data_IF_623355770638
#
_entry.id   IF_623355770638
#
_cell.length_a   1.000
_cell.length_b   1.000
_cell.length_c   1.000
_cell.angle_alpha   90.00
_cell.angle_beta   90.00
_cell.angle_gamma   90.00
#
_symmetry.space_group_name_H-M   'P 1'
#
loop_
_entity.id
_entity.type
_entity.pdbx_description
1 polymer ?
#
# COMPACT_ATOMS: atom_id res chain seq x y z
N UNK A 1 59.62 -50.31 -11.52
CA UNK A 1 59.58 -50.94 -12.89
C UNK A 1 58.06 -51.43 -12.60
N UNK A 2 56.91 -50.58 -12.93
CA UNK A 2 56.11 -51.73 -13.90
C UNK A 2 54.63 -51.87 -13.08
N UNK A 3 53.48 -50.64 -13.82
CA UNK A 3 52.37 -50.76 -14.45
C UNK A 3 51.23 -51.33 -14.06
N UNK A 4 50.23 -51.03 -13.73
CA UNK A 4 49.16 -50.39 -13.86
C UNK A 4 48.25 -51.29 -15.09
N UNK A 5 46.64 -51.64 -14.14
CA UNK A 5 45.56 -51.85 -15.30
C UNK A 5 44.17 -51.56 -14.36
N UNK A 6 43.56 -50.49 -14.28
CA UNK A 6 42.00 -50.52 -14.21
C UNK A 6 41.25 -50.99 -15.72
N UNK A 7 40.66 -51.65 -15.44
CA UNK A 7 39.77 -52.11 -16.72
C UNK A 7 38.97 -50.85 -16.95
N UNK A 8 39.02 -50.62 -18.09
CA UNK A 8 37.45 -49.32 -18.20
C UNK A 8 36.56 -50.09 -19.20
N UNK A 9 35.18 -50.33 -18.11
CA UNK A 9 33.90 -50.57 -18.54
C UNK A 9 33.44 -49.78 -19.63
N UNK A 10 33.91 -50.52 -20.66
CA UNK A 10 33.10 -50.15 -21.77
C UNK A 10 31.23 -49.98 -22.22
N UNK A 11 30.75 -48.55 -21.61
CA UNK A 11 29.05 -48.64 -22.17
C UNK A 11 28.82 -48.48 -23.70
N UNK A 12 29.41 -49.66 -24.73
CA UNK A 12 28.13 -49.56 -25.70
C UNK A 12 27.20 -48.53 -26.15
N UNK A 13 27.28 -47.38 -26.42
CA UNK A 13 26.32 -46.25 -26.41
C UNK A 13 25.69 -46.65 -28.09
N UNK A 14 24.86 -47.21 -28.22
CA UNK A 14 24.26 -47.49 -29.94
C UNK A 14 24.32 -46.10 -30.07
N UNK A 15 25.23 -46.10 -31.42
CA UNK A 15 25.15 -45.25 -32.55
C UNK A 15 23.64 -45.65 -33.03
N UNK A 16 23.32 -45.03 -33.02
CA UNK A 16 21.76 -45.10 -33.73
C UNK A 16 22.52 -43.65 -34.84
N UNK A 17 21.78 -44.39 -36.15
CA UNK A 17 22.08 -43.80 -37.04
C UNK A 17 21.78 -42.21 -37.56
N UNK A 18 22.47 -41.25 -37.72
CA UNK A 18 21.74 -39.91 -37.94
C UNK A 18 21.13 -39.83 -39.26
N UNK A 19 19.70 -39.47 -39.64
CA UNK A 19 19.23 -39.14 -40.42
C UNK A 19 19.41 -37.62 -40.70
N UNK A 20 20.08 -36.84 -41.23
CA UNK A 20 20.83 -35.40 -41.93
C UNK A 20 19.43 -34.50 -41.64
N UNK A 21 19.09 -33.74 -41.10
CA UNK A 21 18.66 -32.27 -41.84
C UNK A 21 19.41 -31.33 -42.45
N UNK A 22 19.95 -31.45 -43.40
CA UNK A 22 20.27 -30.43 -44.31
C UNK A 22 19.03 -29.71 -45.39
N UNK A 23 18.97 -28.43 -45.25
CA UNK A 23 18.62 -28.15 -46.45
C UNK A 23 18.99 -28.82 -47.91
N UNK A 24 18.61 -28.10 -48.87
CA UNK A 24 18.34 -28.83 -49.97
C UNK A 24 19.86 -29.90 -50.54
N UNK A 25 19.41 -31.26 -49.59
CA UNK A 25 19.50 -32.55 -50.61
C UNK A 25 19.11 -33.15 -50.15
N UNK A 26 19.21 -34.86 -50.16
CA UNK A 26 17.89 -35.83 -50.48
C UNK A 26 17.98 -36.54 -49.27
N UNK A 27 16.89 -36.74 -48.43
CA UNK A 27 16.37 -37.64 -47.85
C UNK A 27 15.28 -37.38 -46.21
N UNK A 28 14.53 -36.09 -46.67
CA UNK A 28 13.58 -36.11 -45.98
C UNK A 28 12.37 -37.00 -45.92
N UNK A 29 11.70 -37.71 -45.03
CA UNK A 29 10.69 -38.94 -45.68
C UNK A 29 9.45 -38.25 -45.67
N UNK A 30 9.27 -36.96 -45.69
CA UNK A 30 7.86 -36.02 -45.92
C UNK A 30 7.64 -36.34 -47.60
N UNK A 31 6.94 -37.45 -48.22
CA UNK A 31 6.85 -37.42 -49.73
C UNK A 31 6.04 -36.79 -50.06
N UNK A 32 5.89 -35.58 -49.64
CA UNK A 32 4.84 -34.67 -50.29
C UNK A 32 5.49 -33.59 -51.39
N UNK A 33 5.06 -33.91 -52.21
CA UNK A 33 5.67 -32.91 -53.92
C UNK A 33 3.74 -31.87 -54.00
N UNK A 34 4.77 -30.51 -53.83
CA UNK A 34 4.47 -29.43 -53.96
C UNK A 34 4.69 -28.37 -55.07
N UNK A 35 3.97 -27.86 -55.92
CA UNK A 35 4.42 -27.38 -57.33
C UNK A 35 4.23 -25.44 -56.30
N UNK A 36 5.07 -24.84 -55.82
CA UNK A 36 5.74 -23.53 -55.61
C UNK A 36 6.75 -23.40 -54.72
N UNK A 37 7.76 -22.75 -55.09
CA UNK A 37 8.82 -22.47 -53.95
C UNK A 37 8.58 -22.86 -52.99
N UNK A 38 9.05 -23.73 -52.18
CA UNK A 38 8.91 -24.19 -50.76
C UNK A 38 9.83 -24.18 -49.34
N UNK A 39 11.23 -23.39 -49.84
CA UNK A 39 12.75 -23.20 -49.15
C UNK A 39 12.02 -22.89 -47.99
N UNK A 40 11.29 -21.44 -47.71
CA UNK A 40 11.03 -20.75 -46.98
C UNK A 40 9.87 -21.27 -45.74
N UNK A 41 8.45 -21.38 -46.74
CA UNK A 41 7.52 -21.85 -45.59
C UNK A 41 7.46 -22.99 -45.02
N UNK A 42 7.97 -23.95 -45.44
CA UNK A 42 8.37 -25.52 -44.48
C UNK A 42 9.45 -24.95 -43.82
N UNK A 43 10.31 -24.31 -43.85
CA UNK A 43 11.35 -23.91 -42.67
C UNK A 43 10.26 -23.39 -41.32
N UNK A 44 9.53 -22.61 -41.13
CA UNK A 44 8.25 -22.02 -40.34
C UNK A 44 7.58 -23.09 -39.50
N UNK A 45 7.05 -24.00 -40.58
CA UNK A 45 6.31 -24.91 -39.84
C UNK A 45 6.67 -26.72 -39.68
N UNK A 46 8.59 -26.54 -39.85
CA UNK A 46 8.80 -27.79 -39.71
C UNK A 46 8.96 -28.49 -38.03
N UNK A 47 8.17 -29.37 -37.76
CA UNK A 47 8.69 -29.68 -36.50
C UNK A 47 9.55 -30.45 -36.29
N UNK A 48 10.71 -30.79 -36.95
CA UNK A 48 11.81 -31.27 -36.94
C UNK A 48 12.95 -30.13 -36.75
N UNK A 49 12.78 -29.16 -37.28
CA UNK A 49 13.65 -28.37 -37.13
C UNK A 49 14.39 -28.48 -36.28
N UNK A 50 16.09 -27.94 -36.05
CA UNK A 50 16.26 -27.81 -34.78
C UNK A 50 16.58 -26.30 -34.08
N UNK A 51 16.11 -26.29 -33.47
CA UNK A 51 16.04 -24.75 -32.81
C UNK A 51 16.76 -24.48 -31.48
N UNK A 52 17.72 -23.30 -31.40
CA UNK A 52 18.25 -23.03 -30.11
C UNK A 52 17.33 -22.67 -28.75
N UNK A 53 17.77 -22.88 -27.48
CA UNK A 53 17.05 -22.65 -26.47
C UNK A 53 17.21 -20.87 -26.13
N UNK A 54 15.21 -20.73 -26.08
CA UNK A 54 15.83 -19.24 -25.96
C UNK A 54 16.32 -18.49 -24.07
N UNK A 55 16.53 -19.66 -23.73
CA UNK A 55 16.58 -19.50 -21.70
C UNK A 55 18.24 -19.62 -21.87
N UNK A 56 18.99 -19.83 -23.36
CA UNK A 56 20.16 -19.96 -23.05
C UNK A 56 20.74 -21.00 -22.58
N UNK A 57 20.36 -22.66 -22.36
CA UNK A 57 20.44 -23.57 -21.59
C UNK A 57 21.71 -24.56 -22.41
N UNK A 58 22.04 -23.81 -23.85
CA UNK A 58 22.89 -24.60 -24.80
C UNK A 58 22.74 -25.83 -25.60
N UNK A 59 21.04 -26.34 -25.19
CA UNK A 59 20.35 -27.51 -26.01
C UNK A 59 20.26 -26.90 -27.17
N UNK A 60 20.39 -27.94 -28.16
CA UNK A 60 19.30 -28.03 -29.37
C UNK A 60 17.97 -28.77 -29.69
N UNK A 61 17.42 -28.10 -29.93
CA UNK A 61 16.25 -28.89 -29.65
C UNK A 61 15.06 -28.89 -30.61
N UNK A 62 14.92 -30.04 -31.07
CA UNK A 62 13.71 -29.79 -32.40
C UNK A 62 12.35 -29.15 -32.29
N UNK A 63 11.48 -28.71 -32.98
CA UNK A 63 10.72 -27.61 -32.53
C UNK A 63 9.43 -28.19 -32.03
N UNK A 64 9.35 -29.04 -32.12
CA UNK A 64 8.69 -30.60 -31.64
C UNK A 64 8.49 -30.46 -30.57
N UNK A 65 9.98 -30.29 -29.95
CA UNK A 65 10.08 -31.34 -27.87
C UNK A 65 10.57 -29.99 -27.20
N UNK A 66 10.28 -28.40 -28.12
CA UNK A 66 10.90 -26.97 -27.51
C UNK A 66 9.49 -26.78 -26.44
N UNK A 67 8.70 -26.83 -26.41
CA UNK A 67 7.35 -26.57 -25.11
C UNK A 67 7.95 -27.48 -23.96
N UNK A 68 7.94 -28.86 -24.38
CA UNK A 68 7.90 -29.59 -23.48
C UNK A 68 10.12 -29.06 -22.47
N UNK A 69 10.62 -29.02 -23.52
CA UNK A 69 12.06 -28.65 -22.81
C UNK A 69 11.91 -27.33 -22.17
N UNK A 70 10.91 -26.68 -22.27
CA UNK A 70 11.09 -24.90 -21.61
C UNK A 70 10.55 -25.51 -20.40
N UNK A 71 9.88 -26.33 -19.92
CA UNK A 71 9.17 -26.63 -18.77
C UNK A 71 9.77 -27.47 -18.06
N UNK A 72 11.05 -28.16 -17.96
CA UNK A 72 12.46 -28.67 -17.79
C UNK A 72 12.94 -27.95 -17.26
N UNK A 73 13.50 -26.88 -18.70
CA UNK A 73 14.65 -26.56 -18.80
C UNK A 73 15.72 -25.89 -17.29
N UNK A 74 16.48 -26.18 -17.39
CA UNK A 74 17.48 -26.07 -15.86
C UNK A 74 18.00 -24.48 -15.95
N UNK A 75 17.64 -23.96 -16.99
CA UNK A 75 17.47 -22.36 -16.71
C UNK A 75 16.24 -21.42 -16.65
N UNK A 76 15.37 -22.48 -16.20
CA UNK A 76 14.01 -22.38 -16.73
C UNK A 76 14.09 -20.81 -14.78
N UNK A 77 13.23 -19.75 -15.07
CA UNK A 77 13.41 -18.41 -13.87
C UNK A 77 12.58 -19.85 -13.10
N UNK A 78 13.02 -20.19 -11.72
CA UNK A 78 12.40 -20.87 -10.30
C UNK A 78 11.73 -19.63 -9.87
N UNK A 79 10.20 -19.73 -9.88
CA UNK A 79 9.14 -19.11 -9.19
C UNK A 79 8.64 -19.53 -8.12
N UNK A 80 8.59 -19.35 -6.75
CA UNK A 80 8.13 -19.54 -5.69
C UNK A 80 6.97 -18.66 -5.06
N UNK A 81 5.79 -18.85 -4.67
CA UNK A 81 5.12 -18.15 -3.91
C UNK A 81 5.52 -17.98 -2.64
N UNK A 82 4.96 -16.17 -2.44
CA UNK A 82 5.52 -15.21 -1.64
C UNK A 82 5.52 -16.31 -0.22
N UNK A 83 6.08 -16.40 1.11
CA UNK A 83 6.09 -17.01 2.32
C UNK A 83 5.23 -15.77 2.84
N UNK A 84 4.63 -14.81 3.05
CA UNK A 84 3.90 -13.75 3.67
C UNK A 84 2.42 -13.96 3.06
N UNK A 85 2.21 -15.09 1.77
CA UNK A 85 0.93 -15.07 1.47
C UNK A 85 0.49 -14.35 0.68
N UNK A 86 1.35 -13.09 -0.24
CA UNK A 86 0.47 -11.76 -0.57
C UNK A 86 -0.53 -12.77 -1.92
N UNK A 87 -0.21 -13.88 -2.69
CA UNK A 87 -0.37 -14.54 -3.51
C UNK A 87 0.24 -14.38 -4.67
N UNK A 88 1.20 -13.71 -4.77
CA UNK A 88 2.15 -13.28 -6.48
C UNK A 88 3.38 -14.78 -5.99
N UNK A 89 3.32 -15.45 -6.80
CA UNK A 89 4.45 -15.95 -7.52
C UNK A 89 5.60 -15.17 -8.57
N UNK A 90 6.70 -15.43 -7.88
CA UNK A 90 7.91 -14.49 -7.55
C UNK A 90 9.31 -15.05 -8.13
N UNK A 91 10.10 -14.89 -8.65
CA UNK A 91 11.19 -15.13 -8.94
C UNK A 91 11.89 -16.17 -7.70
N UNK A 92 12.33 -17.08 -7.65
CA UNK A 92 13.35 -17.23 -5.84
C UNK A 92 14.22 -16.14 -5.96
N UNK A 93 15.29 -15.92 -7.14
CA UNK A 93 16.36 -14.69 -6.68
C UNK A 93 15.96 -13.51 -6.32
N UNK A 94 14.44 -13.26 -6.45
CA UNK A 94 13.90 -11.76 -6.05
C UNK A 94 12.96 -12.12 -5.11
N UNK A 95 13.13 -12.59 -4.24
CA UNK A 95 11.94 -13.37 -3.15
C UNK A 95 12.46 -12.68 -2.12
N UNK A 96 13.81 -12.40 -1.65
CA UNK A 96 14.04 -11.54 -0.66
C UNK A 96 13.80 -10.06 -0.56
N UNK A 97 13.85 -9.81 -1.75
CA UNK A 97 13.72 -8.56 -2.16
C UNK A 97 12.16 -7.71 -2.56
N UNK A 98 11.51 -8.92 -3.33
CA UNK A 98 10.10 -8.84 -2.68
C UNK A 98 9.49 -8.41 -1.37
N UNK A 99 9.91 -9.70 -0.57
CA UNK A 99 9.17 -9.43 1.00
C UNK A 99 9.93 -8.16 1.65
N UNK A 100 10.98 -7.69 1.44
CA UNK A 100 11.42 -6.74 2.10
C UNK A 100 10.79 -5.48 1.42
N UNK A 101 10.90 -4.94 0.09
CA UNK A 101 10.15 -3.57 -0.66
C UNK A 101 9.14 -3.77 -1.26
N UNK A 102 8.48 -4.69 -1.58
CA UNK A 102 7.11 -5.08 -2.92
C UNK A 102 6.35 -5.64 -1.94
N UNK A 103 6.55 -6.71 -1.40
CA UNK A 103 5.13 -7.44 -0.83
C UNK A 103 4.38 -6.34 -0.25
N UNK A 104 2.93 -6.46 -0.35
CA UNK A 104 1.85 -5.93 0.40
C UNK A 104 1.56 -6.15 1.58
N UNK A 105 2.02 -7.46 2.20
CA UNK A 105 2.08 -8.05 3.16
C UNK A 105 3.15 -7.58 4.07
N UNK A 106 4.21 -7.54 3.51
CA UNK A 106 5.49 -6.83 4.65
C UNK A 106 4.88 -6.05 5.69
N UNK A 107 5.35 -6.16 7.01
CA UNK A 107 5.30 -5.53 8.05
C UNK A 107 6.34 -4.38 7.86
N UNK A 108 5.73 -2.79 8.62
CA UNK A 108 6.63 -1.66 8.52
C UNK A 108 5.82 -1.25 9.88
N UNK A 109 6.83 -0.63 10.52
CA UNK A 109 6.52 0.23 11.67
C UNK A 109 5.52 1.27 11.73
N UNK A 110 4.74 1.55 12.45
CA UNK A 110 4.60 2.91 12.33
C UNK A 110 4.92 4.11 12.23
N UNK A 111 4.94 4.69 11.11
CA UNK A 111 5.14 6.33 11.11
C UNK A 111 5.38 7.16 11.77
N UNK A 112 3.79 6.95 12.56
CA UNK A 112 3.56 8.03 14.00
C UNK A 112 4.12 7.46 15.17
N UNK A 113 4.96 6.46 15.50
CA UNK A 113 5.53 6.10 16.35
C UNK A 113 4.93 5.09 17.40
N UNK A 114 3.76 4.37 17.15
CA UNK A 114 2.66 4.12 18.16
C UNK A 114 3.06 2.78 18.11
N UNK A 115 4.52 2.16 17.99
CA UNK A 115 5.34 0.86 17.87
C UNK A 115 4.64 -0.43 17.04
N UNK A 116 3.73 -0.28 16.48
CA UNK A 116 3.14 -1.37 16.30
C UNK A 116 3.76 -1.57 14.48
N UNK A 117 3.48 -2.76 14.55
CA UNK A 117 4.34 -3.18 13.15
C UNK A 117 3.04 -3.93 12.59
N UNK A 118 2.41 -2.86 10.90
CA UNK A 118 1.61 -2.99 10.23
C UNK A 118 1.95 -3.62 9.25
N UNK A 119 0.88 -4.36 8.43
CA UNK A 119 1.30 -4.86 6.76
C UNK A 119 0.99 -3.45 6.36
N UNK A 120 2.17 -3.36 4.88
CA UNK A 120 2.52 -2.13 4.47
C UNK A 120 0.62 -1.70 3.53
N UNK A 121 -0.22 -2.64 3.12
CA UNK A 121 -1.43 -2.96 2.49
C UNK A 121 -2.69 -2.00 3.37
N UNK A 122 -2.39 -2.19 5.26
CA UNK A 122 -3.24 -2.04 5.74
C UNK A 122 -2.72 -0.83 6.37
N UNK A 123 -1.51 0.14 6.63
CA UNK A 123 -1.25 1.21 7.07
C UNK A 123 -1.90 2.67 6.73
N UNK A 124 -2.58 2.21 5.92
CA UNK A 124 -3.46 3.28 5.43
C UNK A 124 -4.29 3.64 6.39
N UNK A 125 -5.15 2.55 6.84
CA UNK A 125 -6.42 2.38 7.57
C UNK A 125 -5.72 2.43 9.16
N UNK A 126 -4.97 2.09 9.41
CA UNK A 126 -3.91 2.14 10.84
C UNK A 126 -3.77 3.73 10.99
N UNK A 127 -3.51 4.24 9.51
CA UNK A 127 -2.93 5.50 10.28
C UNK A 127 -4.51 6.32 10.61
N UNK A 128 -5.33 6.13 10.29
CA UNK A 128 -6.89 7.25 10.85
C UNK A 128 -7.44 6.31 12.10
N UNK A 129 -6.88 5.09 12.26
CA UNK A 129 -7.17 5.12 13.81
C UNK A 129 -5.77 4.49 14.94
N UNK A 130 -4.97 4.93 14.53
CA UNK A 130 -3.91 5.32 14.89
C UNK A 130 -3.70 5.88 16.74
N UNK A 131 -3.60 5.49 17.65
CA UNK A 131 -3.33 5.89 18.69
C UNK A 131 -2.58 7.15 19.03
N UNK A 132 -1.32 7.45 17.73
CA UNK A 132 -0.66 8.85 17.54
C UNK A 132 -1.17 9.74 16.89
N UNK A 133 -2.23 9.26 15.92
CA UNK A 133 -3.00 10.23 15.11
C UNK A 133 -2.83 11.77 15.95
N UNK A 134 -3.12 12.97 15.47
CA UNK A 134 -3.03 13.88 15.52
C UNK A 134 -4.73 14.05 14.89
N UNK A 135 -5.44 14.67 15.72
CA UNK A 135 -7.18 15.15 16.04
C UNK A 135 -7.69 16.66 16.28
N UNK A 136 -8.15 17.16 16.46
CA UNK A 136 -8.80 18.08 16.87
C UNK A 136 -9.29 18.03 18.29
N UNK A 137 -9.10 18.51 19.44
CA UNK A 137 -9.73 18.51 20.46
C UNK A 137 -11.27 18.24 20.91
N UNK A 138 -11.30 16.82 21.33
CA UNK A 138 -12.70 16.54 21.22
C UNK A 138 -13.94 17.29 22.03
N UNK A 139 -13.17 18.03 22.83
CA UNK A 139 -13.88 19.05 23.84
C UNK A 139 -13.73 20.04 22.91
N UNK A 140 -13.54 20.83 22.14
CA UNK A 140 -14.07 21.65 21.12
C UNK A 140 -12.65 22.72 21.72
N UNK A 141 -11.48 22.82 22.06
CA UNK A 141 -11.11 23.65 22.89
C UNK A 141 -9.62 24.75 21.17
N UNK A 142 -9.81 23.85 20.51
CA UNK A 142 -9.40 24.26 19.61
C UNK A 142 -7.70 23.87 19.35
N UNK A 143 -7.32 23.33 20.21
CA UNK A 143 -5.69 22.41 19.96
C UNK A 143 -5.80 21.02 19.32
N UNK A 144 -4.52 21.06 18.16
CA UNK A 144 -4.43 19.96 18.08
C UNK A 144 -3.82 19.20 19.00
N UNK A 145 -4.28 17.49 19.23
CA UNK A 145 -3.70 16.74 20.14
C UNK A 145 -3.92 15.03 19.81
N UNK A 146 -2.92 14.41 20.26
CA UNK A 146 -2.75 12.85 20.28
C UNK A 146 -4.29 12.66 20.24
N UNK A 147 -4.35 11.67 19.31
CA UNK A 147 -6.12 10.75 20.17
C UNK A 147 -5.68 10.30 20.72
N UNK A 148 -4.45 9.89 21.68
CA UNK A 148 -4.59 9.51 22.94
C UNK A 148 -3.58 10.31 24.00
N UNK A 149 -3.83 11.55 23.95
CA UNK A 149 -3.27 12.67 24.63
C UNK A 149 -4.13 12.57 25.79
N UNK A 150 -3.75 11.87 26.90
CA UNK A 150 -4.32 12.19 28.46
C UNK A 150 -3.84 13.05 29.23
N UNK A 151 -2.82 13.81 28.76
CA UNK A 151 -2.19 14.93 29.66
C UNK A 151 -2.99 16.03 29.54
N UNK A 152 -3.51 16.59 27.70
CA UNK A 152 -4.44 17.22 27.74
C UNK A 152 -5.59 17.33 27.55
N UNK A 153 -5.92 16.17 27.95
CA UNK A 153 -7.56 15.82 28.12
C UNK A 153 -7.22 15.96 29.87
N UNK A 154 -6.66 15.70 30.86
CA UNK A 154 -6.36 16.22 32.32
C UNK A 154 -6.68 17.70 32.72
N UNK A 155 -6.10 18.58 31.38
CA UNK A 155 -5.29 20.36 31.34
C UNK A 155 -6.57 20.79 30.85
N UNK A 156 -7.34 20.42 29.70
CA UNK A 156 -7.92 20.58 28.75
C UNK A 156 -9.06 22.03 29.12
N UNK A 157 -8.90 23.02 28.82
CA UNK A 157 -9.57 24.45 29.40
C UNK A 157 -11.34 23.90 29.27
N UNK A 158 -11.31 22.89 28.04
CA UNK A 158 -13.13 22.75 28.13
C UNK A 158 -12.79 21.24 28.57
N UNK A 159 -12.65 20.92 29.19
CA UNK A 159 -12.87 19.33 30.17
C UNK A 159 -14.46 19.26 30.81
N UNK A 160 -15.07 18.45 31.21
CA UNK A 160 -16.21 18.63 31.57
C UNK A 160 -15.70 18.81 33.25
N UNK A 161 -16.61 19.39 34.06
CA UNK A 161 -16.29 19.68 35.70
C UNK A 161 -17.63 18.58 36.05
N UNK A 162 -17.04 17.97 37.03
CA UNK A 162 -17.78 17.22 37.93
C UNK A 162 -18.87 18.37 38.48
N UNK A 163 -20.48 17.82 38.50
CA UNK A 163 -21.43 18.45 39.42
C UNK A 163 -22.01 17.85 40.41
N UNK A 164 -22.06 18.40 41.44
CA UNK A 164 -23.09 17.67 43.19
C UNK A 164 -23.87 16.56 42.40
N UNK A 165 -24.98 17.06 41.64
CA UNK A 165 -25.85 16.37 40.94
C UNK A 165 -25.45 15.15 39.67
N UNK A 166 -24.07 15.14 39.60
CA UNK A 166 -23.40 13.68 38.86
C UNK A 166 -23.26 13.76 37.29
N UNK A 167 -23.82 15.33 36.99
CA UNK A 167 -24.18 15.54 35.48
C UNK A 167 -22.71 16.13 35.03
N UNK A 168 -22.29 16.00 33.84
CA UNK A 168 -21.01 16.81 33.21
C UNK A 168 -21.37 18.05 33.32
N UNK A 169 -20.95 19.28 33.04
CA UNK A 169 -21.19 20.33 32.87
C UNK A 169 -19.55 20.98 32.67
N UNK A 170 -19.90 21.85 31.55
CA UNK A 170 -19.24 22.54 30.73
C UNK A 170 -18.35 23.67 30.73
N UNK A 171 -17.63 24.40 30.79
CA UNK A 171 -17.36 25.78 31.38
C UNK A 171 -17.88 26.34 29.55
N UNK A 172 -18.26 27.48 29.48
CA UNK A 172 -18.71 28.30 28.43
C UNK A 172 -17.52 28.54 27.48
N UNK A 173 -17.23 28.22 26.33
CA UNK A 173 -16.39 28.45 25.33
C UNK A 173 -15.93 30.40 25.15
N UNK A 174 -16.84 30.98 25.74
CA UNK A 174 -16.65 32.52 25.39
C UNK A 174 -15.88 32.99 26.43
N UNK A 175 -15.60 31.73 27.91
CA UNK A 175 -14.56 32.29 28.69
C UNK A 175 -15.98 33.14 29.75
N UNK A 176 -17.02 33.27 29.96
CA UNK A 176 -17.92 34.15 30.69
C UNK A 176 -18.14 33.65 32.40
N UNK A 177 -17.37 32.73 32.30
CA UNK A 177 -17.35 31.75 34.13
C UNK A 177 -18.67 30.85 34.13
N UNK A 178 -19.83 30.82 33.66
CA UNK A 178 -20.65 29.73 33.70
C UNK A 178 -20.77 28.91 33.21
N UNK A 179 -20.67 27.77 33.62
CA UNK A 179 -20.69 26.42 33.46
C UNK A 179 -21.95 25.58 33.28
N UNK A 180 -22.69 25.12 32.01
CA UNK A 180 -23.82 24.47 32.29
C UNK A 180 -23.81 23.42 31.25
N UNK A 181 -24.41 22.24 31.38
CA UNK A 181 -24.75 21.06 30.53
C UNK A 181 -24.82 21.40 29.03
N UNK A 182 -24.46 20.57 28.23
CA UNK A 182 -24.29 20.35 27.16
C UNK A 182 -25.37 21.19 26.18
N UNK A 183 -26.71 20.83 26.97
CA UNK A 183 -28.03 20.56 25.77
C UNK A 183 -28.35 22.45 26.08
N UNK A 184 -27.82 23.17 27.36
CA UNK A 184 -28.50 24.77 27.61
C UNK A 184 -27.14 25.11 27.22
N UNK A 185 -26.22 25.11 26.25
CA UNK A 185 -25.02 25.84 26.00
C UNK A 185 -25.24 26.73 25.19
N UNK A 186 -25.53 25.72 23.87
CA UNK A 186 -26.04 26.22 22.64
C UNK A 186 -27.14 28.18 22.86
N UNK A 187 -27.96 27.78 23.66
CA UNK A 187 -29.01 28.87 24.16
C UNK A 187 -28.44 29.89 25.05
N UNK A 188 -27.58 29.51 25.84
CA UNK A 188 -26.98 30.17 26.48
C UNK A 188 -26.32 31.27 25.41
N UNK A 189 -25.39 30.87 24.38
CA UNK A 189 -24.52 31.50 23.75
C UNK A 189 -25.47 32.34 22.48
N UNK A 190 -26.62 31.82 22.34
CA UNK A 190 -27.12 32.80 21.17
C UNK A 190 -27.90 34.00 22.21
N UNK A 191 -27.94 34.13 23.51
CA UNK A 191 -29.32 35.05 23.87
C UNK A 191 -28.77 35.35 25.53
N UNK A 192 -28.08 34.31 26.37
CA UNK A 192 -27.43 35.01 27.53
C UNK A 192 -26.36 35.16 27.85
N UNK A 193 -25.24 34.74 27.04
CA UNK A 193 -24.14 34.71 27.43
C UNK A 193 -23.56 36.55 27.50
N UNK A 194 -23.28 37.01 28.49
CA UNK A 194 -22.03 38.60 28.54
C UNK A 194 -21.45 38.78 27.33
N UNK A 195 -20.87 38.03 27.18
CA UNK A 195 -19.31 37.75 26.03
C UNK A 195 -20.13 37.51 24.72
N UNK A 196 -21.65 37.10 24.32
CA UNK A 196 -22.01 37.10 22.95
C UNK A 196 -21.44 38.34 22.17
N UNK A 197 -21.23 38.07 21.10
CA UNK A 197 -21.05 39.30 20.21
C UNK A 197 -22.17 39.46 19.28
N UNK A 198 -22.71 40.94 19.88
CA UNK A 198 -23.83 41.50 19.16
C UNK A 198 -23.62 42.99 18.51
N UNK A 199 -24.33 43.11 17.63
CA UNK A 199 -24.31 44.17 16.53
C UNK A 199 -24.94 45.32 17.49
N UNK A 200 -24.18 46.62 17.07
CA UNK A 200 -24.69 48.04 17.60
C UNK A 200 -25.93 48.51 16.93
N UNK A 201 -27.38 48.41 17.95
CA UNK A 201 -28.05 48.68 17.41
C UNK A 201 -28.33 49.82 16.83
N UNK A 202 -27.85 51.23 17.20
CA UNK A 202 -27.56 52.35 16.48
C UNK A 202 -26.99 51.95 14.98
N UNK A 203 -26.70 50.57 14.77
CA UNK A 203 -26.29 50.44 13.07
C UNK A 203 -25.23 51.52 12.48
N UNK A 204 -23.86 51.57 13.85
CA UNK A 204 -22.87 51.49 13.63
C UNK A 204 -21.58 50.63 12.42
N UNK A 205 -22.44 49.75 12.24
CA UNK A 205 -21.75 48.39 11.89
C UNK A 205 -20.88 47.67 12.83
N UNK A 206 -20.57 48.01 13.88
CA UNK A 206 -19.53 47.29 14.38
C UNK A 206 -20.05 46.35 15.86
N UNK A 207 -19.52 45.07 16.31
CA UNK A 207 -20.16 44.06 16.93
C UNK A 207 -19.56 44.33 18.71
N UNK A 208 -20.11 44.15 19.02
CA UNK A 208 -19.34 43.80 20.55
C UNK A 208 -19.89 42.90 21.70
N UNK A 209 -19.23 42.88 22.67
CA UNK A 209 -19.95 41.73 23.78
C UNK A 209 -20.96 42.12 24.55
N UNK A 210 -21.81 41.49 24.32
CA UNK A 210 -23.30 42.16 25.10
C UNK A 210 -23.12 42.60 26.71
N UNK A 211 -22.21 42.51 27.24
CA UNK A 211 -22.06 43.42 28.42
C UNK A 211 -21.54 44.89 28.14
N UNK A 212 -20.51 45.30 27.20
CA UNK A 212 -20.04 46.57 26.69
C UNK A 212 -21.04 47.09 25.79
N UNK A 213 -22.16 46.33 24.65
CA UNK A 213 -22.66 47.42 23.93
C UNK A 213 -23.41 48.59 24.42
N UNK A 214 -24.17 47.60 25.41
CA UNK A 214 -24.95 49.22 26.20
C UNK A 214 -23.65 50.58 26.27
N UNK A 215 -22.83 50.34 27.08
CA UNK A 215 -21.52 51.49 27.07
C UNK A 215 -21.28 52.30 25.97
N UNK A 216 -21.14 51.25 24.94
CA UNK A 216 -20.55 51.66 23.89
C UNK A 216 -21.80 52.74 23.07
N UNK A 217 -23.04 52.20 23.14
CA UNK A 217 -23.84 52.94 22.39
C UNK A 217 -24.22 54.37 23.55
N UNK A 218 -24.04 54.08 24.97
CA UNK A 218 -24.54 55.67 25.54
C UNK A 218 -23.05 56.75 25.58
N UNK A 219 -21.85 56.22 25.28
CA UNK A 219 -21.06 56.85 25.24
C UNK A 219 -19.96 57.04 24.16
N UNK A 220 -20.01 56.40 23.27
CA UNK A 220 -18.77 55.62 21.83
C UNK A 220 -19.24 55.20 20.45
N UNK A 221 -20.54 55.71 20.52
CA UNK A 221 -21.01 55.33 19.42
C UNK A 221 -20.95 56.52 17.92
N UNK A 222 -20.61 56.38 17.21
CA UNK A 222 -20.46 57.58 16.26
C UNK A 222 -21.69 58.32 15.74
N UNK A 223 -23.22 57.03 15.81
CA UNK A 223 -24.43 57.27 15.68
C UNK A 223 -25.33 57.60 16.09
N UNK A 224 -24.59 58.27 17.74
CA UNK A 224 -25.39 58.57 18.69
C UNK A 224 -26.00 59.90 18.81
#
# INVERSE_FOLDING_TARGET
>A
MAQSKAASVSRAAARVATPKCVGPFPGCPCGGKFPFDPSYAHSIECQNKVVPCPLGCAEELHASMFERHLELCPMRPSCSRCPLGCGEEVQTAQLEMHVATRCPKRLLCCVLGCGLEVPANMMHAHKDECPKRTVQCPNGCGQKVLADDEHHMATCPRQSVPCPSGSPVFPCPLGCGLELEGEHMESHRAGSCGKRRVPCLLGCGNKFEAEVVEEHMAAHCPKR
#
